data_IF_635788164646
#
_entry.id   IF_635788164646
#
_cell.length_a   1.000
_cell.length_b   1.000
_cell.length_c   1.000
_cell.angle_alpha   90.00
_cell.angle_beta   90.00
_cell.angle_gamma   90.00
#
_symmetry.space_group_name_H-M   'P 1'
#
loop_
_entity.id
_entity.type
_entity.pdbx_description
1 polymer ?
#
# COMPACT_ATOMS: atom_id res chain seq x y z
N UNK A 1 5.88 -1.29 22.58
CA UNK A 1 5.05 -1.96 23.61
C UNK A 1 5.40 -1.27 24.93
N UNK A 2 6.53 -1.42 25.50
CA UNK A 2 7.46 -0.81 26.30
C UNK A 2 6.66 0.87 26.73
N UNK A 3 6.83 1.34 25.55
CA UNK A 3 6.58 2.87 25.27
C UNK A 3 4.98 3.25 25.76
N UNK A 4 3.96 2.24 25.39
CA UNK A 4 2.61 2.10 25.33
C UNK A 4 2.29 2.23 27.43
N UNK A 5 3.01 1.08 28.04
CA UNK A 5 3.11 0.75 29.42
C UNK A 5 3.57 2.09 30.06
N UNK A 6 4.07 3.06 29.79
CA UNK A 6 4.56 4.04 30.23
C UNK A 6 3.71 5.29 29.54
N UNK A 7 2.72 5.25 29.45
CA UNK A 7 1.36 6.13 28.62
C UNK A 7 -0.18 6.03 29.47
N UNK A 8 -0.43 6.71 29.97
CA UNK A 8 -2.05 7.06 30.00
C UNK A 8 -2.60 7.68 28.71
N UNK A 9 -4.03 6.87 29.19
CA UNK A 9 -5.26 7.31 28.18
C UNK A 9 -6.18 8.01 28.93
N UNK A 10 -7.01 9.20 29.04
CA UNK A 10 -7.80 9.46 29.74
C UNK A 10 -7.52 9.62 31.05
N UNK A 11 -6.47 10.01 31.67
CA UNK A 11 -5.67 9.74 32.85
C UNK A 11 -5.97 8.09 33.62
N UNK A 12 -5.63 7.38 32.47
CA UNK A 12 -5.68 6.03 33.46
C UNK A 12 -4.63 4.86 32.41
N UNK A 13 -4.02 4.25 33.73
CA UNK A 13 -2.97 3.41 32.64
C UNK A 13 -3.78 2.56 31.64
N UNK A 14 -3.41 1.76 30.74
CA UNK A 14 -3.89 0.70 29.94
C UNK A 14 -3.86 -0.24 30.61
N UNK A 15 -5.21 -1.33 30.64
CA UNK A 15 -5.07 -2.23 30.66
C UNK A 15 -4.51 -3.63 29.83
N UNK A 16 -4.10 -4.45 30.32
CA UNK A 16 -3.28 -5.45 29.75
C UNK A 16 -4.10 -6.08 28.50
N UNK A 17 -5.48 -5.74 28.26
CA UNK A 17 -6.21 -6.37 27.31
C UNK A 17 -5.98 -5.31 26.02
N UNK A 18 -6.10 -3.90 26.23
CA UNK A 18 -5.72 -3.34 25.53
C UNK A 18 -4.01 -2.87 24.97
N UNK A 19 -3.98 -3.08 25.74
CA UNK A 19 -2.03 -2.88 25.18
C UNK A 19 -1.93 -4.90 24.80
N UNK A 20 -2.59 -5.92 24.43
CA UNK A 20 -2.77 -6.52 23.82
C UNK A 20 -3.47 -6.26 22.30
N UNK A 21 -4.34 -5.55 22.11
CA UNK A 21 -5.26 -5.50 21.10
C UNK A 21 -4.28 -4.44 20.70
N UNK A 22 -3.82 -3.34 21.27
CA UNK A 22 -2.62 -2.17 20.54
C UNK A 22 -1.42 -3.37 19.84
N UNK A 23 -0.75 -4.16 20.65
CA UNK A 23 -0.05 -4.86 19.99
C UNK A 23 0.13 -5.46 18.52
N UNK A 24 -1.16 -6.65 19.01
CA UNK A 24 -2.04 -7.25 17.51
C UNK A 24 -2.14 -6.41 16.46
N UNK A 25 -2.81 -5.34 16.81
CA UNK A 25 -3.26 -4.44 15.41
C UNK A 25 -1.99 -3.59 14.98
N UNK A 26 -0.75 -3.54 15.96
CA UNK A 26 0.86 -2.79 14.99
C UNK A 26 1.45 -3.81 14.37
N UNK A 27 1.00 -5.23 15.46
CA UNK A 27 1.82 -6.54 14.62
C UNK A 27 1.25 -6.64 13.21
N UNK A 28 0.23 -7.06 12.91
CA UNK A 28 -0.23 -7.06 11.69
C UNK A 28 -0.67 -6.14 10.68
N UNK A 29 -0.55 -4.68 11.21
CA UNK A 29 0.01 -3.89 10.18
C UNK A 29 0.90 -3.69 9.75
N UNK A 30 2.22 -3.87 10.38
CA UNK A 30 3.01 -4.10 10.08
C UNK A 30 4.03 -5.10 9.17
N UNK A 31 3.41 -6.22 9.35
CA UNK A 31 3.29 -7.28 8.79
C UNK A 31 2.79 -7.34 6.87
N UNK A 32 2.11 -7.14 6.58
CA UNK A 32 1.03 -7.63 5.26
C UNK A 32 1.28 -6.39 4.72
N UNK A 33 0.94 -5.57 5.08
CA UNK A 33 0.02 -4.20 3.56
C UNK A 33 1.52 -3.48 3.19
N UNK A 34 2.53 -3.12 3.84
CA UNK A 34 3.74 -3.19 3.17
C UNK A 34 4.23 -3.72 2.43
N UNK A 35 4.64 -5.01 2.47
CA UNK A 35 4.83 -6.40 2.15
C UNK A 35 4.32 -6.77 0.46
N UNK A 36 2.96 -6.35 0.87
CA UNK A 36 1.94 -6.99 -0.50
C UNK A 36 2.08 -5.32 -1.88
N UNK A 37 2.03 -3.90 -0.86
CA UNK A 37 2.26 -2.79 -1.26
C UNK A 37 3.58 -2.96 -2.75
N UNK A 38 4.53 -3.36 -1.66
CA UNK A 38 6.23 -3.69 -2.10
C UNK A 38 6.09 -4.29 -3.49
N UNK A 39 5.48 -5.66 -3.77
CA UNK A 39 5.33 -6.61 -4.36
C UNK A 39 4.40 -6.57 -5.50
N UNK A 40 3.89 -5.51 -5.37
CA UNK A 40 2.34 -4.87 -6.37
C UNK A 40 3.11 -4.03 -7.15
N UNK A 41 4.19 -3.33 -6.58
CA UNK A 41 4.70 -2.24 -7.24
C UNK A 41 6.23 -2.83 -8.04
N UNK A 42 6.62 -3.71 -7.34
CA UNK A 42 8.01 -4.68 -8.24
C UNK A 42 7.09 -4.77 -9.58
N UNK A 43 6.08 -5.74 -9.30
CA UNK A 43 5.27 -6.51 -10.11
C UNK A 43 5.37 -5.21 -11.83
N UNK A 44 4.45 -3.81 -11.21
CA UNK A 44 4.78 -3.02 -12.21
C UNK A 44 6.30 -2.59 -13.08
N UNK A 45 6.98 -2.19 -11.78
CA UNK A 45 8.31 -2.13 -12.48
C UNK A 45 8.83 -2.88 -13.47
N UNK A 46 9.05 -4.20 -12.66
CA UNK A 46 9.19 -5.82 -13.71
C UNK A 46 8.79 -5.59 -14.93
N UNK A 47 7.36 -4.72 -15.29
CA UNK A 47 6.62 -4.89 -16.47
C UNK A 47 7.19 -3.91 -17.42
N UNK A 48 7.41 -2.83 -16.58
CA UNK A 48 8.01 -1.67 -17.55
C UNK A 48 9.66 -1.10 -17.42
N UNK A 49 10.71 -1.80 -18.15
CA UNK A 49 11.63 -1.37 -18.01
C UNK A 49 12.25 0.11 -18.23
N UNK A 50 11.52 0.78 -18.96
CA UNK A 50 11.60 2.11 -19.44
C UNK A 50 11.71 2.88 -18.09
N UNK A 51 10.43 2.57 -17.33
CA UNK A 51 10.22 3.56 -15.84
C UNK A 51 11.44 2.89 -14.64
N UNK A 52 12.36 1.54 -14.76
CA UNK A 52 12.98 1.33 -14.22
C UNK A 52 14.27 2.06 -14.61
N UNK A 53 14.84 2.25 -16.06
CA UNK A 53 15.74 3.45 -16.47
C UNK A 53 15.56 4.76 -15.86
N UNK A 54 14.22 4.99 -16.23
CA UNK A 54 14.15 6.63 -15.49
C UNK A 54 14.68 6.68 -14.09
N UNK A 55 13.57 5.65 -13.35
CA UNK A 55 13.95 6.12 -11.94
C UNK A 55 15.76 5.91 -11.55
N UNK A 56 15.98 4.94 -12.38
CA UNK A 56 17.90 5.19 -11.95
C UNK A 56 18.32 6.08 -12.51
N UNK A 57 18.16 6.55 -12.93
CA UNK A 57 18.82 7.88 -14.47
C UNK A 57 18.59 8.80 -12.71
N UNK A 58 16.87 8.86 -12.51
CA UNK A 58 16.87 10.14 -11.72
C UNK A 58 16.00 9.36 -10.16
N UNK A 59 17.22 9.17 -9.00
CA UNK A 59 16.56 8.28 -8.25
C UNK A 59 15.39 9.99 -7.22
N UNK A 60 15.75 10.60 -7.55
CA UNK A 60 14.92 11.72 -7.03
C UNK A 60 13.25 11.77 -7.25
N UNK A 61 13.28 11.04 -8.23
CA UNK A 61 11.60 10.44 -8.30
C UNK A 61 11.38 9.29 -7.62
N UNK A 62 11.95 8.67 -6.70
CA UNK A 62 11.29 7.67 -6.41
C UNK A 62 10.18 7.86 -5.13
N UNK A 63 10.58 8.64 -4.66
CA UNK A 63 8.66 9.37 -3.98
C UNK A 63 7.57 9.39 -4.47
N UNK A 64 7.84 9.65 -5.97
CA UNK A 64 7.01 9.91 -6.66
C UNK A 64 6.14 8.95 -7.06
N UNK A 65 7.13 8.21 -7.84
CA UNK A 65 6.94 6.62 -7.83
C UNK A 65 5.90 5.78 -6.80
N UNK A 66 6.23 6.14 -5.58
CA UNK A 66 5.66 5.25 -4.49
C UNK A 66 4.66 5.93 -4.38
N UNK A 67 4.06 7.31 -4.64
CA UNK A 67 3.01 7.84 -4.50
C UNK A 67 2.23 7.34 -5.59
N UNK A 68 2.35 7.07 -6.68
CA UNK A 68 1.86 6.83 -8.09
C UNK A 68 1.27 4.91 -7.86
N UNK A 69 2.40 4.45 -7.35
CA UNK A 69 2.30 3.04 -7.16
C UNK A 69 1.20 2.34 -5.77
N UNK A 70 1.33 3.28 -4.93
CA UNK A 70 0.24 3.15 -3.64
C UNK A 70 -0.93 3.87 -4.28
N UNK A 71 -1.11 4.70 -5.10
CA UNK A 71 -2.74 4.81 -5.64
C UNK A 71 -3.21 4.09 -6.54
N UNK A 72 -2.37 3.46 -7.73
CA UNK A 72 -2.68 2.46 -8.46
C UNK A 72 -2.70 1.09 -7.89
N UNK A 73 -2.40 0.46 -6.81
CA UNK A 73 -1.83 -0.73 -6.66
C UNK A 73 -2.38 -0.60 -5.07
N UNK A 74 -3.15 0.20 -4.56
CA UNK A 74 -3.06 0.27 -2.75
C UNK A 74 -4.32 -1.43 -2.44
N UNK A 75 -4.06 -1.95 -1.21
CA UNK A 75 -3.96 -3.14 -1.23
C UNK A 75 -5.39 -3.46 -0.23
N UNK A 76 -5.81 -2.21 0.52
CA UNK A 76 -6.66 -2.68 1.45
C UNK A 76 -8.05 -2.12 1.33
N UNK A 77 -8.96 -3.22 1.58
CA UNK A 77 -10.31 -2.93 1.67
C UNK A 77 -10.88 -2.85 3.63
N UNK A 78 -11.51 -1.78 3.26
CA UNK A 78 -12.17 -1.71 4.73
C UNK A 78 -13.40 -1.85 4.74
N UNK A 79 -14.31 -2.17 5.98
CA UNK A 79 -15.34 -2.34 6.47
C UNK A 79 -15.87 -1.15 7.01
N UNK A 80 -17.06 -0.95 7.43
CA UNK A 80 -18.15 -0.50 8.23
C UNK A 80 -19.32 -0.89 8.44
N UNK A 81 -19.68 -0.45 9.82
CA UNK A 81 -21.23 -1.07 10.42
C UNK A 81 -22.14 0.17 10.01
N UNK A 82 -23.26 -0.01 9.02
CA UNK A 82 -24.24 1.13 9.47
C UNK A 82 -25.19 1.02 10.47
N UNK A 83 -24.98 1.89 11.49
CA UNK A 83 -25.77 1.97 13.07
C UNK A 83 -26.90 2.35 13.03
N UNK A 84 -27.15 2.97 11.97
CA UNK A 84 -28.83 3.43 11.44
C UNK A 84 -29.20 3.47 10.10
N UNK A 85 -30.34 3.10 10.27
CA UNK A 85 -30.81 3.55 8.69
C UNK A 85 -30.73 4.80 7.91
N UNK A 86 -30.08 4.79 6.59
CA UNK A 86 -29.63 5.82 6.44
C UNK A 86 -30.06 6.01 4.42
N UNK A 87 -29.61 6.91 3.68
CA UNK A 87 -29.51 7.47 2.17
C UNK A 87 -28.40 7.49 1.85
N UNK A 88 -27.32 6.75 0.88
CA UNK A 88 -26.27 7.11 1.04
C UNK A 88 -25.83 6.70 -0.77
N UNK A 89 -25.82 7.88 -1.42
CA UNK A 89 -25.99 8.23 -2.85
C UNK A 89 -27.22 7.16 -3.19
N UNK A 90 -28.00 7.31 -2.68
CA UNK A 90 -29.36 6.79 -3.47
C UNK A 90 -29.40 5.37 -3.37
N UNK A 91 -28.55 4.92 -2.24
CA UNK A 91 -28.79 3.71 -1.77
C UNK A 91 -29.52 3.91 -0.33
N UNK A 92 -30.51 2.78 -0.36
CA UNK A 92 -30.81 2.43 1.31
C UNK A 92 -30.21 1.62 1.77
N UNK A 93 -29.67 2.10 2.69
CA UNK A 93 -28.79 0.98 4.38
C UNK A 93 -29.61 1.70 5.61
N UNK A 94 -29.84 0.16 5.72
CA UNK A 94 -30.21 -0.18 6.94
C UNK A 94 -29.37 -0.86 8.23
N UNK A 95 -29.90 -0.09 9.48
CA UNK A 95 -29.43 -0.60 10.76
C UNK A 95 -28.68 -1.87 10.67
N UNK A 96 -27.42 -2.12 11.14
CA UNK A 96 -26.90 -3.81 11.06
C UNK A 96 -25.75 -3.90 9.64
N UNK A 97 -26.14 -2.95 8.46
CA UNK A 97 -25.34 -3.87 7.08
C UNK A 97 -23.80 -3.30 7.60
N UNK A 98 -23.36 -4.33 6.59
CA UNK A 98 -21.91 -4.13 6.80
C UNK A 98 -21.57 -3.59 5.28
N UNK A 99 -21.22 -2.53 4.98
CA UNK A 99 -20.23 -1.50 3.76
C UNK A 99 -19.11 -2.10 3.59
N UNK A 100 -18.13 -2.65 2.46
CA UNK A 100 -16.69 -3.19 2.19
C UNK A 100 -16.65 -2.03 1.35
N UNK A 101 -15.76 -0.58 1.92
CA UNK A 101 -15.41 0.26 0.86
C UNK A 101 -13.88 -0.36 0.20
N UNK A 102 -13.83 -0.44 -1.12
CA UNK A 102 -12.35 -0.94 -1.83
C UNK A 102 -11.91 0.75 -2.25
N UNK A 103 -10.97 0.82 -1.12
CA UNK A 103 -9.97 2.28 -1.46
C UNK A 103 -9.65 2.34 -2.43
N UNK A 104 -8.73 1.18 -2.84
CA UNK A 104 -8.53 0.95 -4.75
C UNK A 104 -9.31 1.14 -5.47
N UNK A 105 -10.73 1.22 -5.68
CA UNK A 105 -11.71 1.75 -6.35
C UNK A 105 -11.61 2.91 -6.59
N UNK A 106 -11.84 4.03 -5.34
CA UNK A 106 -11.74 4.99 -5.29
C UNK A 106 -10.22 5.76 -5.77
N UNK A 107 -9.43 5.39 -5.74
CA UNK A 107 -7.89 5.64 -6.51
C UNK A 107 -8.22 5.62 -7.58
N UNK A 108 -9.07 4.55 -8.60
CA UNK A 108 -9.07 4.72 -9.70
C UNK A 108 -10.62 5.21 -10.51
N UNK A 109 -11.40 6.39 -9.72
CA UNK A 109 -11.97 7.50 -10.33
C UNK A 109 -11.80 8.31 -11.38
N UNK A 110 -12.21 7.90 -12.26
CA UNK A 110 -11.93 9.04 -13.71
C UNK A 110 -11.99 10.91 -12.83
N UNK A 111 -13.04 11.05 -11.93
CA UNK A 111 -13.15 12.12 -11.47
C UNK A 111 -12.31 12.59 -10.72
N UNK A 112 -11.78 11.89 -9.77
CA UNK A 112 -10.69 12.12 -8.93
C UNK A 112 -9.18 12.26 -9.83
N UNK A 113 -9.17 11.53 -10.76
CA UNK A 113 -7.82 11.06 -11.37
C UNK A 113 -7.97 10.98 -12.80
N UNK A 114 -7.70 11.59 -14.19
CA UNK A 114 -6.98 11.20 -15.45
C UNK A 114 -6.45 10.24 -15.29
N UNK A 115 -7.10 9.92 -16.73
CA UNK A 115 -6.55 8.25 -17.10
C UNK A 115 -6.00 7.07 -15.63
N UNK A 116 -7.44 6.94 -15.09
CA UNK A 116 -6.86 6.25 -13.49
C UNK A 116 -5.92 4.87 -13.70
N UNK A 117 -6.10 4.63 -14.78
CA UNK A 117 -5.63 2.60 -14.99
C UNK A 117 -4.34 2.57 -15.40
N UNK A 118 -3.71 4.18 -16.10
CA UNK A 118 -2.32 3.93 -16.07
C UNK A 118 -1.37 4.27 -14.94
N UNK A 119 -0.18 4.56 -15.32
CA UNK A 119 0.52 4.77 -14.38
C UNK A 119 1.34 6.31 -14.84
N UNK A 120 1.57 6.95 -13.90
CA UNK A 120 1.79 8.35 -14.72
C UNK A 120 3.06 9.04 -13.45
N UNK A 121 4.07 8.71 -13.71
CA UNK A 121 5.31 9.73 -12.83
C UNK A 121 5.24 10.99 -12.43
N UNK A 122 4.56 11.86 -13.66
CA UNK A 122 4.67 13.00 -13.50
C UNK A 122 3.21 13.48 -13.15
N UNK A 123 2.18 12.67 -12.52
CA UNK A 123 0.90 12.85 -11.76
C UNK A 123 0.81 14.03 -11.20
N UNK A 124 0.05 15.25 -11.22
CA UNK A 124 -0.09 16.47 -10.36
C UNK A 124 -0.53 16.08 -8.89
N UNK A 125 -1.92 15.52 -9.17
CA UNK A 125 -2.66 15.09 -7.85
C UNK A 125 -2.14 13.38 -7.30
N UNK A 126 -1.64 13.87 -6.32
CA UNK A 126 -1.14 12.60 -5.17
C UNK A 126 -2.19 12.24 -3.77
N UNK A 127 -3.43 12.89 -3.91
CA UNK A 127 -4.25 13.18 -3.15
C UNK A 127 -4.96 11.56 -3.11
N UNK A 128 -4.53 10.70 -2.46
CA UNK A 128 -5.34 9.19 -2.68
C UNK A 128 -5.77 8.58 -1.05
N UNK A 129 -6.45 7.90 -1.57
CA UNK A 129 -6.89 7.06 -0.10
C UNK A 129 -6.49 5.66 0.32
N UNK A 130 -5.51 5.09 -0.30
CA UNK A 130 -4.65 4.31 0.32
C UNK A 130 -4.91 4.13 1.67
N UNK A 131 -4.50 4.71 2.23
CA UNK A 131 -3.86 5.09 3.74
C UNK A 131 -5.22 5.42 4.96
N UNK A 132 -6.35 5.06 3.70
CA UNK A 132 -7.65 5.80 4.44
C UNK A 132 -7.76 7.13 4.91
N UNK A 133 -9.23 7.49 5.35
CA UNK A 133 -9.24 9.21 5.70
C UNK A 133 -9.81 9.04 7.07
N UNK A 134 -10.11 9.71 7.40
CA UNK A 134 -10.55 10.78 8.54
C UNK A 134 -10.13 10.13 9.97
N UNK A 135 -10.75 9.76 11.14
CA UNK A 135 -10.01 9.36 12.60
C UNK A 135 -9.54 7.66 12.62
N UNK A 136 -9.77 7.32 11.60
CA UNK A 136 -9.04 6.16 10.80
C UNK A 136 -8.45 5.82 9.97
N UNK A 137 -7.52 7.12 9.50
CA UNK A 137 -6.23 7.21 8.79
C UNK A 137 -5.27 6.52 9.25
N UNK A 138 -4.45 5.61 8.45
CA UNK A 138 -3.10 4.96 9.23
C UNK A 138 -2.02 5.56 9.98
N UNK A 139 -2.18 5.06 11.01
CA UNK A 139 -0.87 5.87 11.45
C UNK A 139 0.44 5.21 11.36
N UNK A 140 0.22 4.28 10.43
CA UNK A 140 1.97 3.60 10.17
C UNK A 140 1.98 4.73 8.40
N UNK A 141 1.42 5.29 8.04
CA UNK A 141 1.42 5.70 6.80
C UNK A 141 2.49 6.12 5.92
N UNK A 142 3.37 7.14 7.28
CA UNK A 142 4.47 7.57 7.24
C UNK A 142 5.87 6.60 7.42
N UNK A 143 5.66 6.10 8.04
CA UNK A 143 6.65 4.83 7.82
C UNK A 143 6.58 4.00 6.94
N UNK A 144 5.07 3.05 6.22
CA UNK A 144 5.45 2.57 5.11
C UNK A 144 5.52 3.56 3.67
N UNK A 145 5.60 4.88 3.55
CA UNK A 145 6.38 5.68 2.42
C UNK A 145 8.24 5.49 2.86
N UNK A 146 8.24 5.73 4.05
CA UNK A 146 9.92 5.46 4.13
C UNK A 146 10.27 4.08 3.94
N UNK A 147 9.57 2.91 4.36
CA UNK A 147 10.01 1.62 3.92
C UNK A 147 9.88 1.48 1.94
N UNK A 148 8.81 1.91 1.62
CA UNK A 148 8.88 1.76 0.27
C UNK A 148 9.72 2.13 -0.46
N UNK A 149 9.88 4.17 0.08
CA UNK A 149 11.42 4.60 -0.71
C UNK A 149 12.41 4.12 -0.56
N UNK A 150 12.86 3.75 0.21
CA UNK A 150 14.23 3.27 0.82
C UNK A 150 14.59 1.53 0.40
N UNK A 151 13.49 0.95 0.22
CA UNK A 151 13.36 -0.31 -0.75
C UNK A 151 13.87 -0.27 -1.93
N UNK A 152 12.87 0.43 -2.91
CA UNK A 152 13.10 1.18 -4.35
C UNK A 152 14.60 1.92 -4.63
N UNK A 153 15.07 2.79 -3.78
CA UNK A 153 16.52 3.45 -3.38
C UNK A 153 17.62 2.05 -3.90
N UNK A 154 17.28 1.43 -2.98
CA UNK A 154 18.15 0.55 -2.71
C UNK A 154 18.27 -0.86 -3.74
N UNK A 155 17.23 -0.79 -4.11
CA UNK A 155 16.57 -2.22 -5.23
C UNK A 155 17.14 -1.48 -6.61
N UNK A 156 17.04 0.05 -7.16
CA UNK A 156 17.87 0.45 -8.13
C UNK A 156 19.13 0.50 -8.47
N UNK A 157 19.40 0.80 -7.09
CA UNK A 157 21.30 0.95 -6.47
C UNK A 157 21.63 -0.86 -6.81
N UNK A 158 21.13 -1.59 -6.72
CA UNK A 158 21.98 -2.71 -6.76
C UNK A 158 21.52 -3.62 -7.49
N UNK A 159 20.05 -4.13 -7.86
CA UNK A 159 20.04 -4.70 -8.91
C UNK A 159 19.59 -4.52 -10.10
N UNK A 160 19.84 -5.48 -10.70
CA UNK A 160 20.23 -4.72 -12.56
C UNK A 160 18.41 -4.77 -12.84
N UNK A 161 18.57 -4.70 -13.99
CA UNK A 161 17.12 -4.63 -15.08
C UNK A 161 16.37 -6.34 -14.47
N UNK A 162 15.09 -6.33 -13.71
CA UNK A 162 13.79 -7.04 -13.06
C UNK A 162 13.02 -6.96 -14.52
N UNK A 163 12.44 -8.32 -14.68
CA UNK A 163 11.53 -8.39 -15.85
C UNK A 163 10.76 -9.71 -14.81
N UNK A 164 9.48 -9.32 -15.51
CA UNK A 164 8.73 -10.79 -15.24
C UNK A 164 9.11 -12.18 -15.90
N UNK A 165 9.14 -13.41 -15.10
CA UNK A 165 8.83 -15.01 -15.72
C UNK A 165 7.99 -14.63 -16.55
N UNK A 166 8.15 -15.16 -17.86
CA UNK A 166 7.02 -15.61 -18.88
C UNK A 166 6.38 -16.87 -18.78
N UNK A 167 7.57 -17.78 -17.84
CA UNK A 167 6.45 -19.40 -17.87
C UNK A 167 6.41 -19.34 -15.96
N UNK A 168 7.05 -17.99 -15.16
CA UNK A 168 6.42 -18.17 -14.07
C UNK A 168 4.56 -17.67 -13.62
N UNK A 169 4.18 -18.19 -12.71
CA UNK A 169 2.78 -18.09 -12.55
C UNK A 169 2.65 -17.72 -11.25
N UNK A 170 2.16 -15.96 -11.23
CA UNK A 170 1.94 -15.23 -10.13
C UNK A 170 0.97 -15.88 -9.16
N UNK A 171 1.13 -15.77 -7.85
CA UNK A 171 -0.12 -16.17 -7.17
C UNK A 171 -0.65 -14.82 -6.35
N UNK A 172 -2.23 -14.78 -6.50
CA UNK A 172 -2.56 -13.92 -5.47
C UNK A 172 -3.50 -14.59 -4.27
N UNK A 173 -3.58 -13.74 -3.26
CA UNK A 173 -4.34 -14.06 -2.62
C UNK A 173 -5.48 -12.84 -2.21
N UNK A 174 -7.10 -13.04 -2.11
CA UNK A 174 -8.01 -12.29 -2.37
C UNK A 174 -8.39 -12.14 -0.60
N UNK A 175 -8.97 -11.00 0.06
CA UNK A 175 -8.91 -10.44 1.65
C UNK A 175 -9.41 -9.03 1.49
N UNK A 176 -9.31 -8.77 2.74
CA UNK A 176 -9.47 -7.30 3.21
C UNK A 176 -7.83 -6.97 2.87
N UNK A 177 -6.81 -7.65 2.62
CA UNK A 177 -5.35 -7.20 2.22
C UNK A 177 -5.65 -7.62 0.81
N UNK A 178 -5.71 -7.24 -0.13
CA UNK A 178 -4.97 -7.99 -1.19
C UNK A 178 -3.65 -8.41 -1.27
N UNK A 179 -3.43 -9.69 -1.92
CA UNK A 179 -1.76 -10.29 -1.10
C UNK A 179 -1.32 -10.93 -2.77
N UNK A 180 0.03 -10.70 -3.24
CA UNK A 180 0.27 -11.02 -4.37
C UNK A 180 1.69 -12.38 -3.68
N UNK A 181 1.15 -13.43 -3.23
CA UNK A 181 1.77 -14.60 -2.22
C UNK A 181 3.53 -15.18 -3.26
N UNK A 182 3.33 -15.01 -4.50
CA UNK A 182 4.56 -15.13 -5.59
C UNK A 182 4.66 -14.27 -6.58
N UNK A 183 5.59 -14.10 -6.94
CA UNK A 183 6.11 -13.07 -8.05
C UNK A 183 7.31 -13.83 -8.88
N UNK A 184 7.24 -14.63 -9.61
CA UNK A 184 8.41 -15.10 -10.27
C UNK A 184 9.07 -13.84 -11.33
N UNK A 185 10.51 -13.69 -10.96
CA UNK A 185 11.02 -12.55 -11.43
C UNK A 185 12.09 -13.04 -11.93
N UNK A 186 13.10 -12.59 -13.22
CA UNK A 186 14.46 -12.76 -13.79
C UNK A 186 15.16 -11.78 -14.19
N UNK A 187 16.13 -12.00 -13.71
CA UNK A 187 17.77 -11.03 -13.83
C UNK A 187 18.73 -11.43 -14.51
N UNK A 188 19.50 -10.41 -14.79
CA UNK A 188 21.14 -11.04 -15.67
C UNK A 188 22.05 -10.75 -14.51
N UNK A 189 22.63 -11.79 -13.88
CA UNK A 189 23.30 -11.99 -12.82
C UNK A 189 24.74 -10.80 -13.26
N UNK A 190 25.51 -11.07 -14.19
CA UNK A 190 26.43 -10.26 -14.24
C UNK A 190 26.70 -8.67 -14.08
N UNK A 191 25.00 -8.37 -14.30
CA UNK A 191 24.89 -6.85 -14.34
C UNK A 191 24.59 -6.56 -12.91
N UNK A 192 24.76 -6.92 -11.81
CA UNK A 192 24.42 -6.44 -10.43
C UNK A 192 25.71 -5.73 -10.21
N UNK A 193 25.72 -4.50 -9.95
CA UNK A 193 26.68 -3.85 -9.26
C UNK A 193 27.08 -4.25 -8.15
N UNK A 194 28.03 -4.65 -8.04
CA UNK A 194 29.13 -5.02 -7.03
C UNK A 194 29.38 -3.63 -6.16
N UNK A 195 29.05 -3.67 -4.64
CA UNK A 195 29.55 -2.76 -3.54
C UNK A 195 31.04 -2.84 -3.41
#
# INVERSE_FOLDING_TARGET
MSRLMEHQIDGRDFTIEELVDYGLLLFIAGLDTVANSLVFGMRHLAGDPALQQRLRADPSRIPDAVEELLRRYGVVTVMRLVTRDADFGGVRLKGGDRVMLMLAAANLDPNSFPDPASFDLDRENKVHVTFNAGPHRCVGSHLARLELRVFYEEWFRRMPDVRLDPDGRPAFRAGLTLALDRLPLLWDPQSSNSL
#
